data_IF_541303756594
#
_entry.id   IF_541303756594
#
_cell.length_a   1.000
_cell.length_b   1.000
_cell.length_c   1.000
_cell.angle_alpha   90.00
_cell.angle_beta   90.00
_cell.angle_gamma   90.00
#
_symmetry.space_group_name_H-M   'P 1'
#
loop_
_entity.id
_entity.type
_entity.pdbx_description
1 polymer ?
#
# COMPACT_ATOMS: atom_id res chain seq x y z
N UNK A 1 64.33 23.96 48.36
CA UNK A 1 64.24 24.73 46.85
C UNK A 1 63.04 23.84 46.34
N UNK A 2 62.42 22.33 46.63
CA UNK A 2 61.75 21.42 45.38
C UNK A 2 60.28 21.77 46.44
N UNK A 3 59.76 22.08 47.20
CA UNK A 3 58.90 22.17 47.88
C UNK A 3 57.67 23.28 47.38
N UNK A 4 58.18 24.36 46.79
CA UNK A 4 58.18 25.79 46.29
C UNK A 4 57.12 25.13 44.64
N UNK A 5 57.86 24.52 43.65
CA UNK A 5 57.34 24.08 42.52
C UNK A 5 56.67 22.89 42.85
N UNK A 6 56.57 21.97 44.06
CA UNK A 6 55.49 21.35 44.09
C UNK A 6 54.23 21.57 44.10
N UNK A 7 53.89 22.72 45.09
CA UNK A 7 52.95 23.86 45.88
C UNK A 7 52.39 24.57 44.26
N UNK A 8 53.10 24.89 43.59
CA UNK A 8 52.97 25.99 42.15
C UNK A 8 52.26 24.93 40.88
N UNK A 9 53.06 23.23 41.08
CA UNK A 9 52.45 22.55 40.36
C UNK A 9 50.59 22.35 40.31
N UNK A 10 50.57 21.99 41.54
CA UNK A 10 48.89 21.75 42.37
C UNK A 10 48.40 22.28 42.35
N UNK A 11 48.83 23.94 42.40
CA UNK A 11 47.68 25.29 41.69
C UNK A 11 47.49 25.28 40.46
N UNK A 12 48.48 24.86 39.65
CA UNK A 12 48.06 24.84 38.15
C UNK A 12 47.07 23.94 37.92
N UNK A 13 46.72 22.85 38.76
CA UNK A 13 46.12 21.54 38.27
C UNK A 13 44.51 21.79 38.79
N UNK A 14 44.52 22.62 40.31
CA UNK A 14 43.11 22.86 40.22
C UNK A 14 42.41 24.29 39.20
N UNK A 15 43.20 25.08 38.18
CA UNK A 15 43.13 26.18 37.45
C UNK A 15 42.18 26.17 36.55
N UNK A 16 42.35 24.37 35.81
CA UNK A 16 41.91 24.25 34.21
C UNK A 16 40.34 22.91 35.17
N UNK A 17 39.81 23.18 34.85
CA UNK A 17 38.51 22.68 34.46
C UNK A 17 37.15 23.30 34.92
N UNK A 18 37.29 24.75 34.44
CA UNK A 18 35.48 25.35 34.51
C UNK A 18 34.89 24.58 33.32
N UNK A 19 34.80 22.94 33.26
CA UNK A 19 33.49 22.55 32.47
C UNK A 19 32.50 22.74 32.51
N UNK A 20 31.95 23.69 31.88
CA UNK A 20 30.77 24.16 31.99
C UNK A 20 29.31 22.94 31.52
N UNK A 21 29.05 22.32 32.91
CA UNK A 21 28.17 21.30 33.13
C UNK A 21 26.73 21.79 32.23
N UNK A 22 26.46 20.94 31.25
CA UNK A 22 24.93 21.21 30.76
C UNK A 22 24.16 21.67 32.24
N UNK A 23 23.33 22.71 32.01
CA UNK A 23 22.47 23.36 32.81
C UNK A 23 21.38 22.62 32.92
N UNK A 24 20.26 22.43 33.38
CA UNK A 24 19.01 21.51 33.71
C UNK A 24 18.18 22.38 32.86
N UNK A 25 17.97 23.63 32.52
CA UNK A 25 17.40 24.78 31.95
C UNK A 25 17.61 24.59 30.34
N UNK A 26 19.04 24.47 29.89
CA UNK A 26 19.17 23.81 29.01
C UNK A 26 18.64 22.83 28.17
N UNK A 27 18.80 21.58 29.01
CA UNK A 27 17.77 20.29 28.67
C UNK A 27 16.47 20.48 28.72
N UNK A 28 15.63 20.92 29.41
CA UNK A 28 14.53 21.16 29.37
C UNK A 28 14.30 22.32 28.11
N UNK A 29 14.77 23.29 27.78
CA UNK A 29 14.35 24.04 26.90
C UNK A 29 14.32 22.69 25.37
N UNK A 30 15.10 22.02 25.54
CA UNK A 30 15.76 21.40 23.83
C UNK A 30 15.18 20.05 24.37
N UNK A 31 13.80 19.49 25.57
CA UNK A 31 13.03 18.23 25.42
C UNK A 31 11.82 19.02 25.01
N UNK A 32 11.57 20.12 25.13
CA UNK A 32 10.19 21.07 24.86
C UNK A 32 10.44 21.09 22.98
N UNK A 33 11.16 21.31 22.91
CA UNK A 33 11.44 21.78 21.15
C UNK A 33 11.28 20.56 20.31
N UNK A 34 11.87 19.50 20.75
CA UNK A 34 11.45 18.09 20.38
C UNK A 34 10.76 17.57 20.30
N UNK A 35 9.90 18.09 21.68
CA UNK A 35 8.43 17.35 21.90
C UNK A 35 7.05 17.99 21.16
N UNK A 36 7.41 19.21 20.53
CA UNK A 36 6.63 19.98 19.78
C UNK A 36 6.73 19.66 18.59
N UNK A 37 8.19 19.26 18.07
CA UNK A 37 8.71 18.75 16.31
C UNK A 37 7.83 17.81 16.59
N UNK A 38 7.80 16.69 17.50
CA UNK A 38 7.42 15.33 17.60
C UNK A 38 5.82 15.17 17.51
N UNK A 39 5.39 15.88 18.17
CA UNK A 39 4.11 16.42 18.04
C UNK A 39 3.21 16.20 16.46
N UNK A 40 3.92 17.19 16.00
CA UNK A 40 3.67 17.68 14.75
C UNK A 40 3.85 16.37 13.74
N UNK A 41 4.99 15.97 13.76
CA UNK A 41 5.95 15.15 12.33
C UNK A 41 5.17 13.71 12.32
N UNK A 42 4.88 13.08 13.85
CA UNK A 42 4.53 12.04 14.10
C UNK A 42 3.47 11.35 13.51
N UNK A 43 2.21 12.35 13.73
CA UNK A 43 0.91 11.67 12.36
C UNK A 43 1.27 11.94 10.77
N UNK A 44 1.89 12.48 10.64
CA UNK A 44 1.93 12.82 9.56
C UNK A 44 3.38 11.31 9.01
N UNK A 45 4.58 11.32 9.79
CA UNK A 45 5.01 9.97 9.87
C UNK A 45 4.22 8.32 9.52
N UNK A 46 3.29 8.58 10.70
CA UNK A 46 2.28 7.23 10.28
C UNK A 46 1.60 7.06 9.13
N UNK A 47 1.02 8.10 8.57
CA UNK A 47 0.06 8.30 7.26
C UNK A 47 1.23 7.79 6.49
N UNK A 48 2.32 8.47 6.24
CA UNK A 48 2.96 7.93 5.19
C UNK A 48 3.41 6.74 5.42
N UNK A 49 3.74 6.08 6.40
CA UNK A 49 4.09 4.64 6.92
C UNK A 49 2.78 3.52 5.85
N UNK A 50 1.81 3.83 6.39
CA UNK A 50 0.52 3.47 6.02
C UNK A 50 0.13 3.83 4.68
N UNK A 51 0.80 4.86 3.66
CA UNK A 51 0.73 4.51 2.19
C UNK A 51 1.74 3.63 1.53
N UNK A 52 2.58 3.57 2.11
CA UNK A 52 3.89 2.42 1.63
C UNK A 52 3.37 1.51 1.85
N UNK A 53 2.24 0.81 2.74
CA UNK A 53 2.23 -0.51 3.21
C UNK A 53 0.71 -0.19 2.29
N UNK A 54 -0.03 0.54 1.80
CA UNK A 54 -1.00 0.45 0.35
C UNK A 54 -0.35 0.53 -0.94
N UNK A 55 0.61 0.75 -1.17
CA UNK A 55 1.99 0.76 -2.46
C UNK A 55 1.59 -0.48 -2.90
N UNK A 56 2.08 -1.55 -2.12
CA UNK A 56 2.75 -2.28 -1.54
C UNK A 56 1.57 -3.65 -2.06
N UNK A 57 0.23 -3.54 -2.24
CA UNK A 57 -1.18 -3.68 -2.46
C UNK A 57 -1.46 -3.19 -3.78
N UNK A 58 -1.69 -2.26 -4.00
CA UNK A 58 -1.91 -1.81 -5.43
C UNK A 58 -0.86 -2.16 -6.65
N UNK A 59 0.65 -2.59 -6.09
CA UNK A 59 1.59 -3.19 -7.01
C UNK A 59 1.21 -4.64 -7.31
N UNK A 60 0.95 -5.21 -6.39
CA UNK A 60 0.66 -7.01 -6.17
C UNK A 60 -0.66 -6.87 -7.09
N UNK A 61 -1.61 -6.57 -6.78
CA UNK A 61 -3.12 -6.31 -7.49
C UNK A 61 -3.00 -5.64 -8.95
N UNK A 62 -2.09 -4.72 -9.23
CA UNK A 62 -1.41 -4.17 -10.81
C UNK A 62 -0.62 -5.85 -11.27
N UNK A 63 -0.01 -5.85 -10.65
CA UNK A 63 0.89 -7.64 -10.80
C UNK A 63 -0.22 -8.73 -11.85
N UNK A 64 -1.25 -9.25 -10.48
CA UNK A 64 -1.99 -9.62 -10.86
C UNK A 64 -2.98 -9.82 -12.01
N UNK A 65 -3.64 -8.10 -12.39
CA UNK A 65 -4.09 -8.27 -13.23
C UNK A 65 -2.80 -8.31 -14.70
N UNK A 66 -1.85 -7.90 -15.09
CA UNK A 66 -0.98 -7.95 -16.15
C UNK A 66 -0.82 -9.72 -16.16
N UNK A 67 -0.30 -10.31 -14.92
CA UNK A 67 -0.43 -11.84 -15.29
C UNK A 67 -1.69 -12.64 -15.57
N UNK A 68 -2.98 -12.42 -15.26
CA UNK A 68 -4.18 -12.78 -16.00
C UNK A 68 -4.50 -12.07 -17.16
N UNK A 69 -4.03 -10.83 -17.26
CA UNK A 69 -3.97 -10.53 -19.01
C UNK A 69 -3.52 -11.87 -20.04
N UNK A 70 -1.97 -11.68 -19.57
CA UNK A 70 -0.74 -12.96 -20.04
C UNK A 70 -1.53 -14.26 -20.15
N UNK A 71 -2.01 -14.58 -18.79
CA UNK A 71 -2.26 -16.15 -19.05
C UNK A 71 -3.22 -16.49 -19.45
N UNK A 72 -4.35 -15.44 -19.63
CA UNK A 72 -5.86 -15.41 -20.49
C UNK A 72 -5.37 -15.37 -22.03
N UNK A 73 -4.24 -14.71 -22.38
CA UNK A 73 -3.41 -14.98 -23.82
C UNK A 73 -3.19 -16.21 -24.16
N UNK A 74 -2.36 -16.87 -23.36
CA UNK A 74 -1.95 -17.95 -23.73
C UNK A 74 -2.73 -19.38 -23.34
N UNK A 75 -4.06 -19.31 -22.41
CA UNK A 75 -4.46 -20.11 -22.04
C UNK A 75 -6.08 -20.28 -22.77
N UNK A 76 -6.76 -18.76 -22.94
CA UNK A 76 -7.67 -18.61 -23.13
C UNK A 76 -8.79 -18.64 -21.89
N UNK A 77 -8.52 -19.08 -20.90
CA UNK A 77 -9.10 -19.03 -19.18
C UNK A 77 -8.21 -18.07 -18.64
N UNK A 78 -8.94 -17.55 -17.31
CA UNK A 78 -8.85 -17.10 -15.99
C UNK A 78 -8.36 -17.71 -15.20
N UNK A 79 -7.33 -17.76 -14.33
CA UNK A 79 -7.09 -18.32 -12.84
C UNK A 79 -7.46 -18.28 -11.57
N UNK A 80 -8.19 -18.56 -10.80
CA UNK A 80 -8.15 -18.64 -9.02
C UNK A 80 -7.02 -18.73 -8.57
N UNK A 81 -5.82 -19.43 -9.12
CA UNK A 81 -5.10 -19.60 -8.20
C UNK A 81 -3.56 -18.54 -8.34
N UNK A 82 -3.63 -17.87 -7.53
CA UNK A 82 -1.97 -16.89 -7.21
C UNK A 82 -0.48 -17.50 -7.83
N UNK A 83 -0.64 -18.96 -7.26
CA UNK A 83 0.93 -19.61 -7.94
C UNK A 83 0.44 -20.12 -9.23
N UNK A 84 -0.12 -20.30 -9.99
CA UNK A 84 -0.30 -20.49 -11.35
C UNK A 84 0.02 -19.28 -11.96
N UNK A 85 -0.34 -18.08 -12.18
CA UNK A 85 0.21 -16.76 -12.44
C UNK A 85 1.88 -16.84 -12.73
N UNK A 86 2.95 -17.50 -11.66
CA UNK A 86 4.03 -17.82 -11.25
C UNK A 86 4.24 -16.41 -10.97
N UNK A 87 3.87 -15.25 -10.63
CA UNK A 87 4.75 -14.02 -10.30
C UNK A 87 5.15 -13.96 -8.71
N UNK A 88 5.31 -14.93 -7.78
CA UNK A 88 5.76 -14.94 -6.47
C UNK A 88 5.35 -14.26 -5.54
N UNK A 89 4.20 -13.84 -5.98
CA UNK A 89 3.35 -13.27 -4.81
C UNK A 89 2.74 -14.41 -4.11
N UNK A 90 3.03 -13.98 -3.07
CA UNK A 90 2.31 -14.99 -1.87
C UNK A 90 0.87 -13.93 -1.56
N UNK A 91 -0.07 -15.60 -0.97
CA UNK A 91 -1.16 -15.43 -0.88
C UNK A 91 -1.56 -14.80 0.45
N UNK A 92 -0.63 -14.18 1.32
CA UNK A 92 -0.82 -13.62 2.72
C UNK A 92 0.87 -12.59 2.56
N UNK A 93 0.84 -11.42 2.88
CA UNK A 93 1.85 -10.65 3.74
C UNK A 93 1.19 -10.23 4.78
N UNK A 94 2.53 -9.70 5.78
CA UNK A 94 2.04 -8.55 6.89
C UNK A 94 0.92 -7.95 7.26
N UNK A 95 0.86 -7.53 5.68
CA UNK A 95 -0.20 -6.58 5.65
C UNK A 95 -1.80 -7.32 5.03
N UNK A 96 -1.84 -7.27 4.26
CA UNK A 96 -2.84 -8.10 3.04
C UNK A 96 -3.16 -9.50 3.13
N UNK A 97 -4.28 -10.10 2.40
CA UNK A 97 -4.22 -11.15 2.18
C UNK A 97 -4.73 -11.28 0.95
N UNK A 98 -4.05 -12.05 -0.17
CA UNK A 98 -4.35 -11.74 -2.15
C UNK A 98 -5.63 -12.99 -2.18
N UNK A 99 -6.86 -12.72 -2.80
CA UNK A 99 -7.60 -13.65 -3.35
C UNK A 99 -8.16 -13.58 -4.59
N UNK A 100 -8.14 -14.67 -5.78
CA UNK A 100 -8.73 -14.60 -6.66
C UNK A 100 -9.62 -15.19 -6.74
N UNK A 101 -10.77 -14.58 -7.44
CA UNK A 101 -11.91 -15.34 -7.88
C UNK A 101 -12.41 -15.00 -9.59
N UNK A 102 -12.42 -16.34 -9.83
CA UNK A 102 -13.09 -16.06 -11.40
C UNK A 102 -14.19 -16.24 -11.61
N UNK A 103 -15.22 -15.95 -12.87
CA UNK A 103 -16.55 -15.77 -13.15
C UNK A 103 -16.66 -15.92 -14.54
N UNK A 104 -17.56 -16.57 -15.17
CA UNK A 104 -17.74 -16.80 -16.66
C UNK A 104 -19.65 -16.23 -16.89
N UNK A 105 -19.50 -15.83 -17.92
CA UNK A 105 -20.75 -14.80 -18.63
C UNK A 105 -20.80 -14.90 -19.55
N UNK A 106 -21.54 -15.64 -20.04
CA UNK A 106 -21.78 -15.97 -21.82
C UNK A 106 -20.64 -16.64 -22.01
N UNK A 107 -19.81 -15.76 -23.18
CA UNK A 107 -18.71 -15.44 -24.34
C UNK A 107 -17.65 -14.74 -22.71
N UNK A 108 -17.80 -14.05 -22.36
CA UNK A 108 -17.18 -13.14 -21.34
C UNK A 108 -16.76 -13.85 -19.90
N UNK A 109 -15.15 -13.90 -19.50
CA UNK A 109 -14.66 -13.92 -18.57
C UNK A 109 -14.26 -13.21 -17.84
N UNK A 110 -14.20 -13.38 -16.42
CA UNK A 110 -14.31 -12.52 -15.53
C UNK A 110 -13.13 -12.72 -14.38
N UNK A 111 -11.90 -12.34 -14.35
CA UNK A 111 -11.14 -12.39 -12.68
C UNK A 111 -11.08 -11.55 -12.26
N UNK A 112 -11.90 -11.39 -10.61
CA UNK A 112 -11.75 -10.54 -9.59
C UNK A 112 -10.35 -10.88 -8.77
N UNK A 113 -9.39 -9.92 -8.35
CA UNK A 113 -8.57 -9.98 -7.16
C UNK A 113 -8.72 -9.07 -6.35
N UNK A 114 -8.51 -9.27 -5.15
CA UNK A 114 -8.69 -8.33 -3.93
C UNK A 114 -7.52 -8.73 -3.10
N UNK A 115 -7.29 -7.61 -2.59
CA UNK A 115 -6.06 -7.57 -1.58
C UNK A 115 -6.93 -6.85 -0.63
N UNK A 116 -7.16 -8.02 0.42
CA UNK A 116 -8.07 -7.61 2.04
C UNK A 116 -7.15 -7.22 3.44
N UNK A 117 -7.09 -6.41 3.65
CA UNK A 117 -6.12 -5.82 4.91
C UNK A 117 -6.54 -6.36 6.14
N UNK A 118 -5.44 -6.73 6.42
CA UNK A 118 -5.43 -7.69 8.04
C UNK A 118 -5.69 -6.55 8.94
N UNK A 119 -4.78 -5.29 8.85
CA UNK A 119 -4.80 -4.23 9.51
C UNK A 119 -6.25 -3.48 9.58
N UNK A 120 -6.99 -2.85 10.27
CA UNK A 120 -7.99 -1.93 10.48
C UNK A 120 -7.66 -0.63 9.85
N UNK A 121 -6.27 -0.29 10.43
CA UNK A 121 -5.62 1.17 10.16
C UNK A 121 -5.08 1.25 8.41
N UNK A 122 -5.34 0.40 7.62
CA UNK A 122 -5.04 0.47 6.13
C UNK A 122 -6.69 -0.12 5.31
N UNK A 123 -6.11 0.66 4.12
CA UNK A 123 -7.56 0.53 2.47
C UNK A 123 -7.13 -0.75 2.05
N UNK A 124 -7.94 -1.75 1.80
CA UNK A 124 -8.44 -2.75 1.08
C UNK A 124 -8.18 -2.08 -0.36
N UNK A 125 -8.05 -3.02 -1.27
CA UNK A 125 -7.39 -3.06 -2.76
C UNK A 125 -8.75 -4.01 -3.61
N UNK A 126 -8.59 -3.83 -4.74
CA UNK A 126 -9.81 -4.18 -5.93
C UNK A 126 -8.86 -4.45 -7.25
N UNK A 127 -9.29 -5.40 -8.50
CA UNK A 127 -8.61 -5.39 -9.41
C UNK A 127 -9.90 -6.52 -10.16
N UNK A 128 -10.29 -5.90 -11.07
CA UNK A 128 -10.80 -7.12 -12.20
C UNK A 128 -10.49 -7.17 -13.41
N UNK A 129 -10.08 -8.36 -14.06
CA UNK A 129 -9.48 -8.44 -15.77
C UNK A 129 -10.60 -8.94 -16.28
N UNK A 130 -11.17 -8.32 -17.51
CA UNK A 130 -12.35 -9.14 -17.95
C UNK A 130 -12.21 -9.14 -19.89
N UNK A 131 -12.72 -10.16 -20.35
CA UNK A 131 -12.81 -9.99 -22.22
C UNK A 131 -13.76 -9.26 -22.53
N UNK A 132 -13.78 -8.20 -23.36
CA UNK A 132 -14.49 -7.81 -24.02
C UNK A 132 -14.77 -8.21 -25.05
N UNK A 133 -15.82 -8.27 -26.09
CA UNK A 133 -15.91 -8.40 -27.70
C UNK A 133 -15.48 -6.32 -28.03
N UNK A 134 -14.46 -6.04 -28.55
CA UNK A 134 -14.27 -4.83 -29.38
C UNK A 134 -14.25 -4.63 -30.78
N UNK A 135 -15.53 -4.64 -31.09
CA UNK A 135 -15.45 -4.12 -32.76
C UNK A 135 -14.91 -2.83 -33.24
N UNK A 136 -14.14 -3.12 -33.75
CA UNK A 136 -13.40 -1.81 -34.65
C UNK A 136 -13.56 -2.13 -36.03
N UNK A 137 -14.14 -1.40 -36.95
CA UNK A 137 -14.10 -1.79 -38.18
C UNK A 137 -14.76 -2.91 -38.99
N UNK A 138 -15.95 -3.18 -38.24
CA UNK A 138 -16.77 -4.16 -38.51
C UNK A 138 -15.74 -6.03 -38.81
N UNK A 139 -14.59 -5.78 -37.75
CA UNK A 139 -13.63 -6.70 -37.19
C UNK A 139 -14.01 -7.05 -35.98
N UNK A 140 -14.69 -8.07 -35.14
CA UNK A 140 -14.75 -8.31 -33.50
C UNK A 140 -13.95 -9.08 -32.92
N UNK A 141 -12.65 -8.49 -32.32
CA UNK A 141 -11.98 -8.90 -31.36
C UNK A 141 -12.25 -9.15 -30.28
N UNK A 142 -11.57 -10.51 -29.26
CA UNK A 142 -11.94 -10.61 -28.07
C UNK A 142 -10.39 -9.91 -27.75
N UNK A 143 -11.10 -8.45 -26.42
CA UNK A 143 -9.87 -7.78 -26.31
C UNK A 143 -9.90 -7.95 -24.26
N UNK A 144 -8.52 -8.13 -23.64
CA UNK A 144 -8.68 -7.76 -22.27
C UNK A 144 -8.15 -7.25 -22.32
N UNK A 145 -9.50 -6.67 -20.86
CA UNK A 145 -9.61 -5.22 -20.12
C UNK A 145 -9.15 -5.05 -19.07
N UNK A 146 -8.47 -4.07 -18.11
CA UNK A 146 -7.93 -4.63 -16.19
C UNK A 146 -8.25 -3.36 -15.64
N UNK A 147 -9.26 -3.29 -14.51
CA UNK A 147 -8.86 -2.37 -13.76
C UNK A 147 -8.71 -2.16 -12.31
N UNK A 148 -8.13 -1.18 -11.64
CA UNK A 148 -7.64 -1.20 -10.07
C UNK A 148 -8.70 -0.16 -9.11
N UNK A 149 -9.15 -0.68 -8.24
CA UNK A 149 -10.01 0.39 -7.70
C UNK A 149 -9.80 0.36 -5.56
N UNK A 150 -9.57 1.02 -4.90
CA UNK A 150 -9.47 1.21 -4.09
C UNK A 150 -10.69 0.95 -2.96
N UNK A 151 -10.83 0.10 -1.85
CA UNK A 151 -12.27 -0.38 -1.20
C UNK A 151 -11.85 0.10 -0.13
N UNK A 152 -13.40 1.33 0.49
CA UNK A 152 -13.24 1.64 1.69
C UNK A 152 -13.45 1.33 2.92
N UNK A 153 -14.08 -0.13 2.95
CA UNK A 153 -13.68 -0.61 4.64
C UNK A 153 -13.08 -1.89 4.67
N UNK A 154 -12.88 -2.07 6.02
CA UNK A 154 -12.50 -3.74 6.63
C UNK A 154 -13.07 -4.52 6.75
N UNK A 155 -13.76 -4.84 6.10
CA UNK A 155 -14.74 -6.68 6.54
C UNK A 155 -14.97 -7.15 5.50
N UNK A 156 -14.66 -8.89 5.46
CA UNK A 156 -15.37 -9.41 4.26
C UNK A 156 -17.14 -9.52 3.59
N UNK A 157 -17.55 -9.02 4.99
CA UNK A 157 -18.71 -8.90 4.69
C UNK A 157 -19.83 -7.89 4.53
N UNK A 158 -19.33 -6.65 4.78
CA UNK A 158 -19.81 -5.43 4.31
C UNK A 158 -19.73 -4.85 3.34
N UNK A 159 -21.08 -5.22 2.39
CA UNK A 159 -21.45 -4.32 0.85
C UNK A 159 -21.77 -3.12 0.72
N UNK A 160 -21.78 -3.07 -0.95
CA UNK A 160 -21.59 -4.03 -2.11
C UNK A 160 -20.50 -3.35 -2.58
N UNK A 161 -19.55 -3.76 -2.35
CA UNK A 161 -18.61 -4.32 -3.96
C UNK A 161 -18.07 -5.79 -3.68
N UNK A 162 -18.80 -6.44 -2.93
CA UNK A 162 -18.85 -8.27 -2.52
C UNK A 162 -19.99 -8.58 -2.85
N UNK A 163 -20.21 -8.19 -4.43
CA UNK A 163 -21.09 -8.87 -5.37
C UNK A 163 -20.62 -9.25 -6.25
N UNK A 164 -19.25 -10.14 -5.94
CA UNK A 164 -18.75 -10.82 -7.13
C UNK A 164 -20.19 -11.99 -7.67
N UNK A 165 -21.38 -11.21 -7.75
CA UNK A 165 -22.18 -12.13 -8.23
C UNK A 165 -23.10 -11.47 -9.15
N UNK A 166 -22.48 -9.52 -9.01
CA UNK A 166 -23.26 -8.63 -10.06
C UNK A 166 -22.64 -7.92 -10.56
N UNK A 167 -20.80 -8.13 -11.33
CA UNK A 167 -21.21 -8.00 -12.12
C UNK A 167 -21.06 -8.87 -13.46
N UNK A 168 -22.16 -9.07 -13.55
CA UNK A 168 -22.73 -9.60 -14.67
C UNK A 168 -24.24 -9.28 -15.13
N UNK A 169 -24.00 -7.43 -15.47
CA UNK A 169 -24.46 -6.32 -15.78
C UNK A 169 -24.02 -6.03 -17.19
N UNK A 170 -23.69 -6.33 -17.89
CA UNK A 170 -23.55 -5.59 -19.33
C UNK A 170 -24.00 -4.59 -19.47
N UNK A 171 -23.21 -3.35 -18.80
CA UNK A 171 -23.87 -1.85 -19.51
C UNK A 171 -22.35 -1.63 -20.14
N UNK A 172 -22.43 -2.07 -21.39
CA UNK A 172 -22.49 -0.81 -22.63
C UNK A 172 -21.64 -0.13 -21.76
N UNK A 173 -20.19 -0.12 -22.27
CA UNK A 173 -19.88 0.87 -23.39
C UNK A 173 -17.80 0.34 -23.06
N UNK A 174 -17.18 0.47 -24.21
CA UNK A 174 -16.19 0.72 -24.63
C UNK A 174 -15.97 1.93 -24.10
N UNK A 175 -14.53 2.48 -23.69
CA UNK A 175 -13.49 3.02 -22.37
C UNK A 175 -13.99 4.63 -22.23
N UNK A 176 -14.97 4.95 -20.97
CA UNK A 176 -14.80 6.24 -20.81
C UNK A 176 -14.79 6.42 -19.10
N UNK A 177 -13.35 7.21 -19.15
CA UNK A 177 -12.92 8.01 -18.10
C UNK A 177 -14.16 8.08 -16.68
N UNK A 178 -14.01 7.72 -15.81
CA UNK A 178 -13.47 8.27 -14.85
C UNK A 178 -13.55 7.53 -13.17
N UNK A 179 -12.79 7.91 -12.54
CA UNK A 179 -12.28 7.65 -10.88
C UNK A 179 -13.11 8.78 -9.93
N UNK A 180 -13.64 9.80 -10.28
CA UNK A 180 -14.00 10.81 -9.85
C UNK A 180 -15.74 10.72 -9.30
N UNK A 181 -16.11 9.62 -8.89
CA UNK A 181 -17.39 9.94 -7.96
C UNK A 181 -17.44 9.28 -7.20
N UNK A 182 -17.01 9.40 -5.80
CA UNK A 182 -17.62 8.68 -4.13
C UNK A 182 -18.07 10.37 -3.78
N UNK A 183 -19.20 10.74 -4.16
CA UNK A 183 -19.72 11.70 -3.19
C UNK A 183 -21.18 12.03 -3.39
N UNK A 184 -22.13 11.22 -2.85
CA UNK A 184 -22.94 12.05 -1.96
C UNK A 184 -23.93 10.65 -0.73
#
# INVERSE_FOLDING_TARGET
MKTELKVKFLQHLNEKKREGGFTLIELLVVVIIIGILAAVALPSLLSQANKGKQVEARNNIGALNRAQQAFHLDRQAFTSSIGELGMGIATQTTNYRYEIATGAAGASSVALHRGITIKKALKSYGGYTYTTDVTSGGVTEAATQAKLWEIKAPNPNDGPQATATTVFVVTNLAPTADATQLGN
#
